data_IF_173885295894
#
_entry.id   IF_173885295894
#
_cell.length_a   1.000
_cell.length_b   1.000
_cell.length_c   1.000
_cell.angle_alpha   90.00
_cell.angle_beta   90.00
_cell.angle_gamma   90.00
#
_symmetry.space_group_name_H-M   'P 1'
#
loop_
_entity.id
_entity.type
_entity.pdbx_description
1 polymer ?
#
# COMPACT_ATOMS: atom_id res chain seq x y z
N UNK A 1 -5.64 7.82 -14.11
CA UNK A 1 -4.19 7.03 -13.22
C UNK A 1 -4.57 9.15 -12.27
N UNK A 2 -4.50 8.32 -10.89
CA UNK A 2 -4.37 9.69 -10.00
C UNK A 2 -3.50 10.16 -9.56
N UNK A 3 -3.44 11.90 -9.91
CA UNK A 3 -2.72 12.50 -9.94
C UNK A 3 -2.81 13.78 -8.95
N UNK A 4 -1.51 13.74 -7.75
CA UNK A 4 -1.96 14.31 -6.25
C UNK A 4 -2.06 16.04 -7.16
N UNK A 5 -2.54 16.56 -6.44
CA UNK A 5 -2.12 18.50 -6.95
C UNK A 5 -0.81 18.65 -6.28
N UNK A 6 0.05 19.73 -7.19
CA UNK A 6 1.32 19.67 -6.53
C UNK A 6 1.75 19.99 -4.91
N UNK A 7 2.99 19.46 -5.34
CA UNK A 7 3.44 19.35 -3.94
C UNK A 7 2.80 18.37 -3.29
N UNK A 8 2.22 17.16 -3.61
CA UNK A 8 1.73 16.46 -2.71
C UNK A 8 2.14 14.95 -3.02
N UNK A 9 2.25 14.44 -1.96
CA UNK A 9 3.33 12.91 -1.49
C UNK A 9 2.27 11.93 -1.09
N UNK A 10 2.32 11.06 -1.75
CA UNK A 10 1.33 9.31 -1.76
C UNK A 10 1.99 8.47 -1.40
N UNK A 11 1.58 7.81 -0.35
CA UNK A 11 2.21 6.81 0.17
C UNK A 11 1.89 5.76 0.37
N UNK A 12 2.41 5.01 -1.26
CA UNK A 12 1.53 3.68 -1.77
C UNK A 12 2.42 2.40 -1.30
N UNK A 13 2.13 1.21 -1.57
CA UNK A 13 2.37 -0.01 -0.99
C UNK A 13 3.14 -0.27 -3.03
N UNK A 14 4.65 -1.12 -2.48
CA UNK A 14 5.02 -2.06 -3.82
C UNK A 14 4.26 -3.35 -3.80
N UNK A 15 3.81 -3.42 -4.73
CA UNK A 15 3.02 -4.69 -5.08
C UNK A 15 3.72 -5.58 -5.64
N UNK A 16 4.46 -5.16 -7.07
CA UNK A 16 5.60 -5.60 -7.62
C UNK A 16 7.28 -4.95 -7.87
N UNK A 17 7.93 -5.35 -7.95
CA UNK A 17 9.16 -5.09 -8.67
C UNK A 17 9.01 -5.02 -9.84
N UNK A 18 9.20 -4.21 -10.70
CA UNK A 18 9.78 -4.62 -12.84
C UNK A 18 10.63 -3.96 -12.82
N UNK A 19 11.00 -4.19 -13.90
CA UNK A 19 12.53 -3.95 -14.50
C UNK A 19 12.95 -1.88 -14.48
N UNK A 20 12.07 -1.34 -14.74
CA UNK A 20 11.44 -0.34 -15.22
C UNK A 20 10.93 0.66 -14.10
N UNK A 21 10.65 0.10 -12.80
CA UNK A 21 10.28 0.12 -11.86
C UNK A 21 9.44 -0.28 -10.94
N UNK A 22 8.28 0.20 -10.38
CA UNK A 22 7.47 -0.08 -9.13
C UNK A 22 5.61 -0.56 -9.79
N UNK A 23 5.15 -1.32 -9.75
CA UNK A 23 4.17 -1.51 -9.37
C UNK A 23 3.57 -1.21 -8.17
N UNK A 24 2.70 -0.29 -7.98
CA UNK A 24 2.15 0.24 -6.63
C UNK A 24 0.48 0.46 -6.57
N UNK A 25 -0.01 0.31 -5.16
CA UNK A 25 -0.97 0.51 -4.85
C UNK A 25 -1.72 1.04 -3.61
N UNK A 26 -2.39 2.03 -3.50
CA UNK A 26 -2.61 2.12 -2.21
C UNK A 26 -3.36 0.77 -1.80
N UNK A 27 -3.04 1.23 -0.23
CA UNK A 27 -4.32 0.66 1.18
C UNK A 27 -5.78 0.34 0.07
N UNK A 28 -6.14 1.34 0.37
CA UNK A 28 -7.77 1.21 0.04
C UNK A 28 -7.80 1.27 -1.70
N UNK A 29 -7.12 0.91 -2.44
CA UNK A 29 -7.32 0.86 -3.57
C UNK A 29 -7.57 -0.55 -4.31
N UNK A 30 -8.72 -0.66 -5.06
CA UNK A 30 -8.96 -2.18 -5.93
C UNK A 30 -8.13 -2.31 -7.46
N UNK A 31 -7.34 -1.65 -7.58
CA UNK A 31 -6.71 -1.33 -8.23
C UNK A 31 -5.18 -1.06 -8.45
N UNK A 32 -3.98 -1.33 -9.43
CA UNK A 32 -2.95 -0.61 -9.17
C UNK A 32 -2.40 0.50 -9.85
N UNK A 33 -1.98 1.29 -9.68
CA UNK A 33 -1.63 2.70 -10.30
C UNK A 33 -0.62 2.51 -11.31
N UNK A 34 0.16 1.38 -11.77
CA UNK A 34 0.38 1.37 -13.19
C UNK A 34 1.89 1.10 -12.67
N UNK A 35 2.72 1.43 -13.56
CA UNK A 35 4.61 1.36 -13.34
C UNK A 35 4.88 2.63 -12.90
N UNK A 36 5.31 2.72 -11.83
CA UNK A 36 5.83 4.28 -11.01
C UNK A 36 7.39 3.81 -11.02
N UNK A 37 7.85 5.38 -11.66
CA UNK A 37 9.10 5.28 -11.95
C UNK A 37 9.85 5.68 -11.02
N UNK A 38 11.45 4.95 -10.88
CA UNK A 38 12.50 4.95 -9.73
C UNK A 38 12.62 6.79 -9.14
N UNK A 39 12.67 7.44 -10.38
CA UNK A 39 13.19 8.73 -10.09
C UNK A 39 12.28 9.66 -9.57
N UNK A 40 11.00 9.63 -9.21
CA UNK A 40 9.90 9.74 -8.90
C UNK A 40 9.62 9.14 -7.22
N UNK A 41 10.41 8.50 -6.96
CA UNK A 41 10.60 7.86 -5.15
C UNK A 41 11.05 8.95 -4.64
N UNK A 42 10.48 9.35 -3.66
CA UNK A 42 11.23 10.46 -2.47
C UNK A 42 11.31 9.90 -1.21
N UNK A 43 10.98 8.82 -1.05
CA UNK A 43 10.86 8.36 0.14
C UNK A 43 10.58 7.07 0.15
N UNK A 44 11.30 5.67 0.74
CA UNK A 44 11.22 4.55 1.50
C UNK A 44 10.76 4.32 3.45
N UNK A 45 9.58 3.56 3.38
CA UNK A 45 9.13 3.76 5.13
C UNK A 45 10.02 2.44 5.42
N UNK A 46 10.93 2.82 6.51
CA UNK A 46 12.32 2.28 7.74
C UNK A 46 11.16 1.50 9.13
N UNK A 47 10.39 2.36 9.26
CA UNK A 47 9.46 1.84 10.51
C UNK A 47 8.03 2.24 10.74
N UNK A 48 7.03 1.94 11.44
CA UNK A 48 6.16 2.16 11.50
C UNK A 48 5.76 2.69 12.82
N UNK A 49 5.12 3.80 12.96
CA UNK A 49 4.20 3.86 14.26
C UNK A 49 3.00 4.31 14.63
N UNK A 50 2.29 3.09 15.34
CA UNK A 50 1.12 3.07 15.48
C UNK A 50 0.65 3.14 16.84
N UNK A 51 0.09 4.20 17.32
CA UNK A 51 -0.36 4.17 18.17
C UNK A 51 0.56 3.85 19.59
N UNK A 52 1.76 4.80 19.66
CA UNK A 52 2.58 5.02 20.30
C UNK A 52 4.12 3.65 20.45
N UNK A 53 3.55 2.61 19.25
CA UNK A 53 4.18 1.74 19.23
C UNK A 53 4.78 1.20 18.44
N UNK A 54 6.46 1.84 17.85
CA UNK A 54 7.18 1.68 16.45
C UNK A 54 7.52 0.16 16.53
N UNK A 55 7.41 0.04 15.31
CA UNK A 55 7.91 -1.51 14.96
C UNK A 55 8.25 -1.10 13.44
N UNK A 56 9.47 -1.72 13.15
CA UNK A 56 10.18 -1.91 11.84
C UNK A 56 9.64 -2.48 11.14
N UNK A 57 9.65 -2.46 9.29
CA UNK A 57 9.18 -2.71 8.55
C UNK A 57 9.81 -4.02 8.12
N UNK A 58 11.16 -4.53 8.74
CA UNK A 58 11.42 -6.04 8.74
C UNK A 58 10.76 -7.11 10.18
N UNK A 59 10.24 -6.61 10.44
CA UNK A 59 9.75 -7.93 11.55
C UNK A 59 8.76 -9.11 10.99
N UNK A 60 8.78 -10.02 11.33
CA UNK A 60 7.85 -11.27 10.96
C UNK A 60 6.53 -10.86 10.89
N UNK A 61 5.85 -10.14 11.75
CA UNK A 61 4.71 -10.29 11.57
C UNK A 61 4.19 -9.16 10.66
N UNK A 62 4.51 -8.16 10.32
CA UNK A 62 4.87 -7.14 9.23
C UNK A 62 4.66 -7.63 7.91
N UNK A 63 5.53 -8.15 7.79
CA UNK A 63 5.84 -8.35 6.18
C UNK A 63 5.10 -9.89 6.24
N UNK A 64 4.54 -10.74 7.39
CA UNK A 64 3.52 -11.37 7.04
C UNK A 64 1.91 -11.04 6.70
N UNK A 65 2.08 -9.67 7.50
CA UNK A 65 0.60 -9.13 7.09
C UNK A 65 0.62 -8.17 5.51
N UNK A 66 1.39 -7.65 5.72
CA UNK A 66 2.26 -7.20 4.16
C UNK A 66 2.00 -8.16 3.01
N UNK A 67 2.91 -9.52 2.67
CA UNK A 67 2.21 -10.05 2.01
C UNK A 67 1.04 -10.89 1.92
N UNK A 68 0.17 -10.92 3.27
CA UNK A 68 -1.20 -11.46 2.97
C UNK A 68 -2.07 -10.43 2.35
N UNK A 69 -1.49 -8.94 2.85
CA UNK A 69 -2.85 -7.89 2.23
C UNK A 69 -2.26 -7.95 0.66
N UNK A 70 -1.03 -8.41 -0.08
CA UNK A 70 -0.83 -8.13 -1.75
C UNK A 70 -1.21 -9.56 -2.40
N UNK A 71 -1.49 -10.93 -1.28
CA UNK A 71 -2.33 -11.95 -1.77
C UNK A 71 -3.73 -11.54 -1.43
N UNK A 72 -4.31 -10.89 -0.86
CA UNK A 72 -5.89 -10.53 -0.84
C UNK A 72 -5.85 -9.83 -2.07
N UNK A 73 -5.26 -9.04 -2.70
CA UNK A 73 -5.55 -7.87 -3.84
C UNK A 73 -6.95 -8.17 -4.51
N UNK A 74 -6.75 -9.59 -5.25
CA UNK A 74 -8.06 -9.31 -6.06
C UNK A 74 -9.39 -9.68 -5.17
N UNK A 75 -9.29 -10.03 -3.96
CA UNK A 75 -10.58 -10.22 -3.48
C UNK A 75 -10.47 -9.38 -3.25
N UNK A 76 -9.76 -7.99 -2.58
CA UNK A 76 -10.25 -6.76 -2.12
C UNK A 76 -11.06 -5.71 -2.62
N UNK A 77 -11.67 -5.78 -3.49
CA UNK A 77 -13.49 -5.20 -3.57
C UNK A 77 -14.07 -5.61 -2.18
N UNK A 78 -14.23 -6.93 -2.35
CA UNK A 78 -15.14 -7.85 -1.57
C UNK A 78 -15.07 -7.41 0.16
N UNK A 79 -13.57 -7.91 0.37
CA UNK A 79 -13.37 -7.50 1.40
C UNK A 79 -14.14 -5.92 2.02
N UNK A 80 -13.27 -5.09 1.24
CA UNK A 80 -13.67 -3.62 1.27
C UNK A 80 -14.71 -3.59 1.28
N UNK A 81 -15.96 -3.76 0.97
CA UNK A 81 -17.12 -3.70 1.04
C UNK A 81 -18.05 -4.34 2.32
N UNK A 82 -17.41 -5.70 2.23
CA UNK A 82 -17.19 -5.85 3.34
C UNK A 82 -17.60 -5.72 4.75
N UNK A 83 -16.27 -4.68 4.72
CA UNK A 83 -15.44 -3.74 5.89
C UNK A 83 -16.49 -2.89 6.44
N UNK A 84 -16.53 -1.96 5.02
CA UNK A 84 -17.95 -0.32 5.09
C UNK A 84 -19.13 -1.27 5.69
N UNK A 85 -19.63 -2.45 5.26
CA UNK A 85 -21.07 -2.99 5.61
C UNK A 85 -20.97 -3.31 7.69
N UNK A 86 -20.00 -3.45 7.61
CA UNK A 86 -19.71 -3.52 9.44
C UNK A 86 -19.21 -2.44 10.36
N UNK A 87 -18.57 -1.24 9.54
CA UNK A 87 -18.16 -0.49 9.95
C UNK A 87 -19.39 0.92 10.31
N UNK A 88 -20.25 0.94 9.23
CA UNK A 88 -21.44 1.58 8.91
C UNK A 88 -22.69 1.06 9.87
N UNK A 89 -22.47 0.10 10.48
CA UNK A 89 -23.23 -0.55 12.03
C UNK A 89 -22.67 -0.44 13.23
#
# INVERSE_FOLDING_TARGET
MFSPAENTYLLHRVVKIADKGFITAGDGNTYTDGLFPPDKLIARVTEINRKGKIFSIKSKKFLILSKLWIILFPIRPLLLKIFRQIKSK
#
